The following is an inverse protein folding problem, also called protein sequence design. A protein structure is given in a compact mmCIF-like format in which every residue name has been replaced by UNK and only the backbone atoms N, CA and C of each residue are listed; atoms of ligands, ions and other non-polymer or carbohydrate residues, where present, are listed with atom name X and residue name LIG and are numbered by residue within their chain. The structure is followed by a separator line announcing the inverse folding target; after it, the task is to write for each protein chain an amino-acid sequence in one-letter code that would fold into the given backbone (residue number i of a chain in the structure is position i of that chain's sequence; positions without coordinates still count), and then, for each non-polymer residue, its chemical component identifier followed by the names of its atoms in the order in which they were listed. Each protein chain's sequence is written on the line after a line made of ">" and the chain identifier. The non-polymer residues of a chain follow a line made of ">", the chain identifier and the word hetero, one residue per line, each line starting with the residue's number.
data_IF_238756895954
#
_entry.id   IF_238756895954
#
_cell.length_a   1.000
_cell.length_b   1.000
_cell.length_c   1.000
_cell.angle_alpha   90.00
_cell.angle_beta   90.00
_cell.angle_gamma   90.00
#
_symmetry.space_group_name_H-M   'P 1'
#
loop_
_entity.id
_entity.type
_entity.pdbx_description
1 polymer ?
#
# COMPACT_ATOMS: atom_id res chain seq x y z
N UNK A 1 -16.95 29.29 14.17
CA UNK A 1 -15.90 29.05 13.05
C UNK A 1 -15.34 27.91 13.47
N UNK A 2 -14.33 27.22 14.97
CA UNK A 2 -13.59 26.85 15.32
C UNK A 2 -14.49 25.18 15.49
N UNK A 3 -15.68 25.81 16.36
CA UNK A 3 -16.16 24.56 16.39
C UNK A 3 -16.88 24.10 15.23
N UNK A 4 -17.63 24.37 13.90
CA UNK A 4 -17.56 23.72 12.90
C UNK A 4 -16.40 23.21 12.40
N UNK A 5 -15.29 23.55 12.46
CA UNK A 5 -13.99 22.92 12.18
C UNK A 5 -13.52 22.04 13.13
N UNK A 6 -13.65 21.95 14.36
CA UNK A 6 -13.75 20.42 14.96
C UNK A 6 -14.42 19.45 14.83
N UNK A 7 -16.16 19.93 14.34
CA UNK A 7 -16.96 18.76 14.29
C UNK A 7 -16.34 18.23 12.61
N UNK A 8 -16.60 19.14 11.83
CA UNK A 8 -15.80 18.42 10.76
C UNK A 8 -14.20 17.50 10.51
N UNK A 9 -13.55 17.88 11.69
CA UNK A 9 -12.47 16.73 11.86
C UNK A 9 -12.67 15.62 12.23
N UNK A 10 -13.89 15.84 13.31
CA UNK A 10 -14.25 14.67 13.65
C UNK A 10 -15.17 13.60 12.93
N UNK A 11 -16.00 14.61 12.10
CA UNK A 11 -16.48 13.01 10.99
C UNK A 11 -15.94 12.78 10.16
N UNK A 12 -14.49 13.34 9.80
CA UNK A 12 -13.71 12.89 8.78
C UNK A 12 -12.79 11.96 9.55
N UNK A 13 -12.44 12.07 10.69
CA UNK A 13 -11.76 10.87 11.25
C UNK A 13 -13.00 9.58 11.47
N UNK A 14 -14.28 9.59 11.62
CA UNK A 14 -15.34 8.54 11.51
C UNK A 14 -15.37 7.80 10.55
N UNK A 15 -15.44 8.45 9.14
CA UNK A 15 -15.50 8.30 7.94
C UNK A 15 -14.28 7.75 7.75
N UNK A 16 -13.04 7.98 7.81
CA UNK A 16 -11.84 7.34 7.64
C UNK A 16 -11.83 5.89 8.05
N UNK A 17 -12.27 6.31 9.37
CA UNK A 17 -12.17 4.67 9.99
C UNK A 17 -12.90 3.69 9.60
N UNK A 18 -14.12 4.21 9.08
CA UNK A 18 -14.85 3.03 8.66
C UNK A 18 -14.71 3.03 6.84
N UNK A 19 -13.78 3.40 6.68
CA UNK A 19 -13.88 3.67 4.96
C UNK A 19 -12.00 3.28 5.26
N UNK A 20 -11.60 2.84 5.39
CA UNK A 20 -10.31 2.21 5.09
C UNK A 20 -10.25 1.46 4.92
N UNK A 21 -9.41 0.55 3.34
CA UNK A 21 -9.33 -0.46 2.85
C UNK A 21 -8.89 -1.62 4.04
N UNK A 22 -9.24 -3.09 3.47
CA UNK A 22 -8.83 -4.14 4.55
C UNK A 22 -7.76 -4.62 3.88
N UNK A 23 -7.23 -5.58 4.35
CA UNK A 23 -5.76 -6.25 3.92
C UNK A 23 -5.85 -7.13 2.60
N UNK A 24 -7.37 -7.81 2.68
CA UNK A 24 -7.45 -8.44 1.17
C UNK A 24 -7.72 -7.11 0.06
N UNK A 25 -8.27 -6.15 0.12
CA UNK A 25 -8.33 -5.10 -1.04
C UNK A 25 -6.93 -5.02 -1.30
N UNK A 26 -5.72 -4.61 -0.27
CA UNK A 26 -4.81 -3.69 -0.52
C UNK A 26 -3.65 -4.96 -0.92
N UNK A 27 -3.65 -6.61 -0.25
CA UNK A 27 -2.93 -7.40 -1.01
C UNK A 27 -3.73 -7.15 -2.68
N UNK A 28 -4.58 -7.75 -2.91
CA UNK A 28 -4.98 -7.47 -4.29
C UNK A 28 -4.52 -6.49 -5.53
N UNK A 29 -4.15 -5.01 -4.39
CA UNK A 29 -3.42 -4.08 -5.05
C UNK A 29 -2.69 -4.14 -5.74
N UNK A 30 -1.76 -5.07 -4.78
CA UNK A 30 -0.01 -5.24 -4.53
C UNK A 30 0.21 -6.39 -5.85
N UNK A 31 -0.51 -7.43 -5.35
CA UNK A 31 -0.30 -8.57 -6.76
C UNK A 31 -0.70 -7.97 -8.18
N UNK A 32 -1.42 -7.07 -7.83
CA UNK A 32 -2.03 -6.58 -9.44
C UNK A 32 -0.91 -5.62 -9.89
N UNK A 33 0.51 -4.96 -8.95
CA UNK A 33 1.00 -3.88 -9.78
C UNK A 33 2.08 -4.84 -9.80
N UNK A 34 2.42 -6.17 -8.61
CA UNK A 34 3.27 -7.34 -9.20
C UNK A 34 2.81 -7.95 -10.34
N UNK A 35 1.83 -8.01 -11.03
CA UNK A 35 1.77 -8.80 -11.78
C UNK A 35 1.56 -8.10 -13.03
N UNK A 36 1.77 -6.58 -13.23
CA UNK A 36 1.79 -5.89 -14.25
C UNK A 36 2.96 -5.94 -15.25
N UNK A 37 3.35 -6.39 -16.29
CA UNK A 37 4.43 -6.15 -17.39
C UNK A 37 4.83 -4.96 -18.00
N UNK A 38 4.43 -3.70 -17.64
CA UNK A 38 4.66 -2.01 -18.39
C UNK A 38 5.31 -1.80 -17.21
N UNK A 39 5.54 -2.10 -15.80
CA UNK A 39 6.35 -1.71 -14.99
C UNK A 39 7.49 -2.15 -14.51
N UNK A 40 8.00 -3.01 -15.37
CA UNK A 40 9.22 -3.86 -15.28
C UNK A 40 10.17 -3.19 -15.48
N UNK A 41 11.31 -2.64 -14.47
CA UNK A 41 12.65 -2.05 -15.04
C UNK A 41 13.10 -3.04 -15.38
N UNK A 42 14.09 -3.05 -16.61
CA UNK A 42 14.67 -4.49 -16.74
C UNK A 42 15.67 -5.14 -15.70
N UNK A 43 15.48 -4.89 -14.63
CA UNK A 43 16.39 -5.76 -12.77
C UNK A 43 15.51 -7.30 -12.69
N UNK A 44 13.89 -6.96 -13.53
CA UNK A 44 12.82 -7.77 -12.70
C UNK A 44 11.94 -8.70 -13.36
N UNK A 45 12.38 -9.05 -14.77
CA UNK A 45 12.02 -10.12 -15.27
C UNK A 45 12.06 -11.39 -14.76
N UNK A 46 13.00 -11.59 -13.24
CA UNK A 46 12.84 -13.03 -12.52
C UNK A 46 12.15 -12.50 -11.24
N UNK A 47 11.54 -11.78 -10.72
CA UNK A 47 10.91 -11.78 -9.85
C UNK A 47 9.40 -11.66 -9.70
N UNK A 48 8.60 -11.30 -10.87
CA UNK A 48 7.74 -11.40 -11.30
C UNK A 48 6.25 -12.66 -11.02
N UNK A 49 6.85 -13.96 -10.92
CA UNK A 49 6.32 -14.95 -10.88
C UNK A 49 5.43 -15.47 -9.77
N UNK A 50 6.43 -15.20 -8.88
CA UNK A 50 5.69 -15.85 -7.91
C UNK A 50 6.34 -15.50 -6.33
N UNK A 51 6.15 -14.15 -5.77
CA UNK A 51 6.88 -13.07 -4.54
C UNK A 51 5.88 -14.10 -3.23
N UNK A 52 7.00 -14.79 -2.56
CA UNK A 52 6.49 -15.10 -1.47
C UNK A 52 7.34 -14.69 -0.40
N UNK A 53 7.05 -13.01 -0.48
CA UNK A 53 8.07 -11.72 0.20
C UNK A 53 7.16 -11.85 2.01
N UNK A 54 7.73 -11.08 3.03
CA UNK A 54 6.99 -10.95 3.73
C UNK A 54 6.12 -10.00 3.84
N UNK A 55 4.53 -10.37 4.03
CA UNK A 55 3.54 -9.34 3.41
C UNK A 55 3.05 -8.82 5.46
N UNK A 56 3.36 -7.21 5.34
CA UNK A 56 3.12 -6.77 6.37
C UNK A 56 2.11 -5.76 6.06
N UNK A 57 0.82 -5.80 6.90
CA UNK A 57 -0.20 -4.49 7.28
C UNK A 57 0.11 -4.09 8.10
N UNK A 58 -0.53 -2.71 7.87
CA UNK A 58 -0.39 -1.95 9.26
C UNK A 58 -1.77 -0.37 9.34
N UNK A 59 -2.10 -0.90 10.18
CA UNK A 59 -3.51 -0.26 10.82
C UNK A 59 -3.38 1.11 11.07
N UNK A 60 -3.46 2.38 10.67
CA UNK A 60 -2.81 3.63 10.91
C UNK A 60 -4.68 4.66 11.33
N UNK A 61 -5.29 3.33 12.03
CA UNK A 61 -6.80 4.06 12.09
C UNK A 61 -7.44 4.77 10.89
N UNK A 62 -6.91 5.34 10.59
CA UNK A 62 -8.00 6.62 9.42
C UNK A 62 -7.19 5.66 8.22
N UNK A 63 -6.28 5.26 7.84
CA UNK A 63 -5.39 4.79 7.12
C UNK A 63 -4.95 3.66 6.79
N UNK A 64 -4.16 2.67 6.22
CA UNK A 64 -3.63 1.25 6.50
C UNK A 64 -2.53 1.36 5.23
N UNK A 65 -1.53 1.03 5.64
CA UNK A 65 -0.19 0.58 4.47
C UNK A 65 0.07 -1.12 4.65
N UNK A 66 0.29 -1.21 3.45
CA UNK A 66 0.86 -2.67 3.08
C UNK A 66 1.80 -2.82 2.20
N UNK A 67 3.03 -3.38 2.65
CA UNK A 67 3.96 -3.98 2.19
C UNK A 67 4.37 -5.43 2.17
N UNK A 68 5.10 -5.09 0.97
CA UNK A 68 5.72 -6.53 0.63
C UNK A 68 6.94 -6.39 0.64
N UNK A 69 8.10 -7.15 1.25
CA UNK A 69 9.44 -7.27 1.84
C UNK A 69 10.23 -8.35 0.66
N UNK A 70 11.14 -8.22 0.16
CA UNK A 70 11.82 -9.42 -0.51
C UNK A 70 13.17 -9.41 0.33
N UNK A 71 13.80 -10.15 1.56
CA UNK A 71 14.98 -10.19 1.60
C UNK A 71 15.36 -9.06 2.77
N UNK A 72 14.51 -8.54 3.26
CA UNK A 72 14.14 -7.10 4.08
C UNK A 72 13.93 -5.84 3.36
N UNK A 73 14.16 -6.18 2.10
CA UNK A 73 14.13 -4.83 1.30
C UNK A 73 12.59 -4.79 0.66
N UNK A 74 11.74 -3.96 0.71
CA UNK A 74 10.23 -3.23 0.12
C UNK A 74 9.93 -3.99 -0.96
N UNK A 75 9.83 -4.15 -1.75
CA UNK A 75 9.53 -4.02 -3.50
C UNK A 75 8.12 -3.35 -3.60
N UNK A 76 7.04 -3.56 -3.08
CA UNK A 76 5.88 -2.77 -3.04
C UNK A 76 5.16 -2.31 -1.99
N UNK A 77 4.93 -1.08 -1.75
CA UNK A 77 4.22 -0.11 -0.70
C UNK A 77 2.94 0.12 -1.17
N UNK A 78 2.00 -0.16 -0.53
CA UNK A 78 0.28 0.41 -0.98
C UNK A 78 -0.24 1.22 0.68
N UNK A 79 -0.61 2.15 0.18
CA UNK A 79 -1.25 2.94 0.68
C UNK A 79 -2.86 3.33 0.43
N UNK A 80 -3.24 2.90 1.80
CA UNK A 80 -4.63 2.93 1.71
C UNK A 80 -5.45 4.06 2.71
N UNK A 81 -6.67 4.78 2.37
CA UNK A 81 -7.69 5.65 3.08
C UNK A 81 -8.66 5.93 2.54
N UNK A 82 -9.59 5.93 3.05
CA UNK A 82 -11.27 6.19 2.29
C UNK A 82 -11.45 5.53 0.96
N UNK A 83 -11.25 3.83 1.35
CA UNK A 83 -11.38 2.91 0.11
C UNK A 83 -10.54 2.82 -0.87
N UNK A 84 -10.08 4.21 -1.13
CA UNK A 84 -8.62 4.76 -2.25
C UNK A 84 -7.29 3.46 -1.59
N UNK A 85 -7.42 2.49 -2.73
CA UNK A 85 -5.55 2.21 -2.50
C UNK A 85 -4.65 2.54 -3.61
N UNK A 86 -3.74 2.95 -3.47
CA UNK A 86 -2.48 3.21 -4.30
C UNK A 86 -1.21 2.83 -3.76
N UNK A 87 -0.54 1.73 -4.58
CA UNK A 87 -0.08 0.85 -4.49
C UNK A 87 1.21 1.12 -5.34
N UNK A 88 2.12 1.53 -5.28
CA UNK A 88 3.84 1.99 -6.02
C UNK A 88 4.91 0.78 -5.63
N UNK A 89 5.76 0.25 -6.62
CA UNK A 89 6.34 -0.40 -6.67
C UNK A 89 7.79 0.44 -5.89
N UNK A 90 8.39 -0.05 -4.81
CA UNK A 90 9.64 0.70 -4.14
C UNK A 90 11.15 0.48 -5.02
N UNK A 91 12.00 0.84 -5.57
CA UNK A 91 13.29 0.75 -5.78
C UNK A 91 13.96 0.08 -5.17
N UNK A 92 14.72 -1.17 -5.42
CA UNK A 92 14.98 -2.01 -4.96
C UNK A 92 16.40 -1.56 -4.58
N UNK A 93 16.77 -0.84 -3.47
CA UNK A 93 17.82 -0.33 -2.75
C UNK A 93 19.11 -1.46 -3.12
N UNK A 94 19.14 -2.79 -3.22
CA UNK A 94 19.80 -4.16 -3.67
C UNK A 94 20.40 -3.47 -4.77
N UNK A 95 19.88 -3.25 -6.21
CA UNK A 95 20.45 -2.92 -7.48
C UNK A 95 20.83 -1.43 -7.84
N UNK A 96 21.16 -0.47 -6.27
CA UNK A 96 21.28 0.76 -6.81
C UNK A 96 20.99 1.71 -7.44
N UNK A 97 20.07 2.43 -7.02
CA UNK A 97 19.21 3.29 -8.33
C UNK A 97 20.54 4.63 -8.82
#
# INVERSE_FOLDING_TARGET
>A
MVRLILLLLIVAGVAGYFTKPDEATMRAGADAVLSDPGSISEGLESVGATIAGDRAYNDYYVAAKYDVTLDGTPVVSCWGAFQQVQCSRVEDTRTGG
#
